data_IF_982755491240
#
_entry.id   IF_982755491240
#
_cell.length_a   1.000
_cell.length_b   1.000
_cell.length_c   1.000
_cell.angle_alpha   90.00
_cell.angle_beta   90.00
_cell.angle_gamma   90.00
#
_symmetry.space_group_name_H-M   'P 1'
#
loop_
_entity.id
_entity.type
_entity.pdbx_description
1 polymer ?
#
# COMPACT_ATOMS: atom_id res chain seq x y z
N UNK A 1 -16.36 87.21 11.73
CA UNK A 1 -15.46 87.03 12.63
C UNK A 1 -15.22 85.40 12.60
N UNK A 2 -14.35 85.01 13.46
CA UNK A 2 -13.66 83.51 13.06
C UNK A 2 -13.39 83.20 14.50
N UNK A 3 -13.18 81.65 15.15
CA UNK A 3 -12.49 80.86 15.09
C UNK A 3 -13.46 80.59 16.48
N UNK A 4 -13.64 79.04 16.72
CA UNK A 4 -12.45 78.75 17.78
C UNK A 4 -13.00 77.08 17.52
N UNK A 5 -12.32 76.07 16.82
CA UNK A 5 -11.59 75.14 16.94
C UNK A 5 -11.30 74.27 18.27
N UNK A 6 -11.73 73.00 18.01
CA UNK A 6 -11.59 71.72 18.50
C UNK A 6 -11.25 71.65 20.44
N UNK A 7 -12.03 70.71 20.87
CA UNK A 7 -11.65 70.53 22.32
C UNK A 7 -11.45 69.35 21.84
N UNK A 8 -10.18 68.71 21.37
CA UNK A 8 -9.48 67.68 21.15
C UNK A 8 -8.87 67.30 22.40
N UNK A 9 -9.85 66.98 22.96
CA UNK A 9 -9.17 66.19 24.53
C UNK A 9 -8.24 65.21 24.33
N UNK A 10 -6.84 66.03 24.52
CA UNK A 10 -5.79 65.27 24.37
C UNK A 10 -5.41 64.59 25.77
N UNK A 11 -5.78 63.60 25.98
CA UNK A 11 -6.37 62.65 27.14
C UNK A 11 -4.45 62.18 27.58
N UNK A 12 -3.64 63.05 27.92
CA UNK A 12 -2.65 63.05 28.22
C UNK A 12 -3.18 62.88 29.48
N UNK A 13 -2.78 61.83 29.91
CA UNK A 13 -2.95 60.74 31.35
C UNK A 13 -1.49 60.93 31.92
N UNK A 14 -1.55 62.36 32.51
CA UNK A 14 -0.73 62.82 33.53
C UNK A 14 -0.28 61.30 34.48
N UNK A 15 0.89 60.52 34.19
CA UNK A 15 1.38 59.56 34.76
C UNK A 15 1.86 60.22 36.35
N UNK A 16 0.49 60.05 37.12
CA UNK A 16 1.08 60.43 38.71
C UNK A 16 2.15 59.79 38.99
N UNK A 17 2.91 60.51 39.88
CA UNK A 17 3.84 59.71 40.68
C UNK A 17 3.63 58.75 41.81
N UNK A 18 4.20 57.61 41.90
CA UNK A 18 3.47 56.60 43.11
C UNK A 18 2.43 55.81 42.88
N UNK A 19 1.91 55.82 41.76
CA UNK A 19 0.91 54.83 41.16
C UNK A 19 1.93 53.38 40.85
N UNK A 20 1.77 52.52 41.66
CA UNK A 20 2.47 51.04 41.60
C UNK A 20 1.01 50.19 40.72
N UNK A 21 1.56 50.39 39.07
CA UNK A 21 0.54 50.04 38.50
C UNK A 21 1.28 48.36 37.78
N UNK A 22 0.68 47.05 38.70
CA UNK A 22 1.20 46.07 38.27
C UNK A 22 0.32 45.87 37.18
N UNK A 23 0.98 45.54 35.61
CA UNK A 23 0.83 44.70 34.51
C UNK A 23 0.66 43.17 34.70
N UNK A 24 -0.46 42.82 34.38
CA UNK A 24 -0.44 41.09 34.25
C UNK A 24 -0.56 40.83 32.97
N UNK A 25 0.80 40.77 32.91
CA UNK A 25 1.23 39.95 31.38
C UNK A 25 0.24 38.81 31.57
N UNK A 26 -0.67 38.26 30.79
CA UNK A 26 -1.18 37.05 30.36
C UNK A 26 0.38 36.57 30.01
N UNK A 27 1.14 35.74 30.59
CA UNK A 27 2.36 35.08 29.86
C UNK A 27 1.25 33.69 29.45
N UNK A 28 1.24 34.00 28.09
CA UNK A 28 1.43 33.46 27.17
C UNK A 28 2.40 31.77 27.58
N UNK A 29 1.80 30.31 28.09
CA UNK A 29 2.93 29.52 28.11
C UNK A 29 3.25 29.44 26.52
N UNK A 30 4.11 30.02 26.24
CA UNK A 30 4.79 29.64 24.50
C UNK A 30 5.90 28.52 25.17
N UNK A 31 5.75 27.85 24.78
CA UNK A 31 6.88 26.59 24.61
C UNK A 31 8.10 26.90 24.27
N UNK A 32 9.07 26.61 25.18
CA UNK A 32 10.51 27.18 25.22
C UNK A 32 11.08 26.61 23.95
N UNK A 33 12.17 27.07 23.44
CA UNK A 33 13.14 27.13 22.38
C UNK A 33 13.33 25.33 22.26
N UNK A 34 13.36 25.11 24.16
CA UNK A 34 14.37 23.57 23.78
C UNK A 34 13.21 22.56 23.78
N UNK A 35 11.61 23.33 23.87
CA UNK A 35 10.74 22.04 24.16
C UNK A 35 10.40 21.89 22.51
N UNK A 36 10.57 22.95 21.94
CA UNK A 36 9.74 23.26 20.24
C UNK A 36 10.71 22.24 19.95
N UNK A 37 12.21 22.32 20.00
CA UNK A 37 13.24 21.43 19.53
C UNK A 37 12.74 19.92 19.46
N UNK A 38 12.96 19.72 20.65
CA UNK A 38 12.41 18.01 20.93
C UNK A 38 11.17 17.75 20.18
N UNK A 39 9.74 18.71 20.35
CA UNK A 39 9.09 18.24 19.40
C UNK A 39 9.07 17.80 18.17
N UNK A 40 9.79 18.95 17.63
CA UNK A 40 10.68 18.65 16.11
C UNK A 40 11.12 17.27 15.98
N UNK A 41 11.98 17.06 17.06
CA UNK A 41 12.72 15.67 16.40
C UNK A 41 11.98 14.88 17.36
N UNK A 42 10.91 14.45 17.78
CA UNK A 42 10.13 13.80 17.91
C UNK A 42 9.18 13.23 17.09
N UNK A 43 8.92 14.56 16.71
CA UNK A 43 7.93 14.24 15.32
C UNK A 43 8.32 13.63 14.15
N UNK A 44 9.85 14.25 13.54
CA UNK A 44 10.33 13.86 12.67
C UNK A 44 10.77 12.27 12.85
N UNK A 45 11.49 11.64 14.12
CA UNK A 45 11.59 10.27 14.15
C UNK A 45 10.09 9.52 14.04
N UNK A 46 9.03 10.12 14.85
CA UNK A 46 7.82 9.20 14.05
C UNK A 46 7.82 9.38 12.75
N UNK A 47 7.84 10.27 11.96
CA UNK A 47 7.45 9.89 10.25
C UNK A 47 8.62 9.26 9.77
N UNK A 48 9.71 9.30 10.58
CA UNK A 48 11.15 8.43 9.89
C UNK A 48 10.53 6.48 10.25
N UNK A 49 9.83 6.48 11.79
CA UNK A 49 9.31 5.06 11.78
C UNK A 49 7.95 4.56 10.89
N UNK A 50 7.31 5.79 10.51
CA UNK A 50 5.62 5.63 10.02
C UNK A 50 6.76 5.12 8.60
N UNK A 51 7.55 6.08 7.89
CA UNK A 51 8.12 5.46 6.80
C UNK A 51 8.36 3.75 6.61
N UNK A 52 9.46 3.90 7.57
CA UNK A 52 9.88 2.42 8.09
C UNK A 52 8.95 1.32 7.72
N UNK A 53 8.32 1.62 8.77
CA UNK A 53 6.71 0.74 8.46
C UNK A 53 5.82 0.15 7.58
N UNK A 54 5.78 1.24 6.83
CA UNK A 54 5.51 0.91 5.73
C UNK A 54 6.04 0.31 4.36
N UNK A 55 7.38 0.33 4.52
CA UNK A 55 8.24 -0.07 3.62
C UNK A 55 8.26 -1.65 4.16
N UNK A 56 8.11 -1.85 5.36
CA UNK A 56 8.03 -3.21 5.99
C UNK A 56 6.92 -4.17 5.26
N UNK A 57 6.25 -3.12 6.01
CA UNK A 57 4.52 -3.95 5.51
C UNK A 57 4.67 -4.47 3.95
N UNK A 58 4.85 -3.34 2.84
CA UNK A 58 5.24 -3.40 1.69
C UNK A 58 6.27 -4.92 1.25
N UNK A 59 6.59 -4.87 1.75
CA UNK A 59 7.98 -5.75 1.76
C UNK A 59 7.13 -7.50 1.94
N UNK A 60 6.52 -7.48 2.56
CA UNK A 60 5.83 -8.20 3.72
C UNK A 60 4.78 -9.16 2.57
N UNK A 61 3.66 -7.87 1.68
CA UNK A 61 2.90 -7.85 1.16
C UNK A 61 3.56 -8.45 -0.28
N UNK A 62 4.30 -7.65 -0.71
CA UNK A 62 5.18 -7.90 -1.63
C UNK A 62 5.55 -9.92 -2.15
N UNK A 63 5.77 -10.58 -0.80
CA UNK A 63 6.14 -11.84 -0.35
C UNK A 63 4.78 -12.72 -1.03
N UNK A 64 3.74 -12.01 -0.39
CA UNK A 64 2.51 -12.79 -0.46
C UNK A 64 2.10 -12.59 -1.44
N UNK A 65 2.21 -12.17 -2.31
CA UNK A 65 1.51 -11.79 -3.82
C UNK A 65 2.37 -12.24 -4.31
N UNK A 66 3.83 -12.16 -3.88
CA UNK A 66 4.57 -13.35 -5.35
C UNK A 66 3.79 -14.71 -5.26
N UNK A 67 3.92 -14.92 -3.63
CA UNK A 67 3.59 -16.50 -3.43
C UNK A 67 2.38 -16.52 -3.98
N UNK A 68 1.36 -16.07 -3.85
CA UNK A 68 0.14 -16.40 -4.39
C UNK A 68 0.04 -16.32 -5.89
N UNK A 69 0.72 -15.67 -6.67
CA UNK A 69 0.94 -15.52 -8.17
C UNK A 69 2.04 -16.46 -8.97
N UNK A 70 2.73 -17.05 -8.02
CA UNK A 70 3.41 -18.27 -8.34
C UNK A 70 2.46 -19.40 -8.13
N UNK A 71 1.69 -19.51 -6.75
CA UNK A 71 0.40 -20.53 -6.80
C UNK A 71 -0.51 -20.82 -7.99
N UNK A 72 -0.83 -19.63 -8.46
CA UNK A 72 -1.71 -19.33 -9.26
C UNK A 72 -1.16 -19.94 -10.98
N UNK A 73 -0.08 -19.16 -11.41
CA UNK A 73 0.74 -19.94 -12.44
C UNK A 73 0.59 -21.05 -12.54
N UNK A 74 1.27 -22.02 -11.03
CA UNK A 74 1.30 -23.47 -11.29
C UNK A 74 -0.20 -24.00 -11.21
N UNK A 75 -1.15 -23.69 -10.74
CA UNK A 75 -2.29 -24.01 -10.48
C UNK A 75 -2.95 -24.18 -12.43
N UNK A 76 -2.55 -23.17 -12.67
CA UNK A 76 -3.04 -22.67 -14.03
C UNK A 76 -1.98 -23.89 -15.10
N UNK A 77 -1.12 -23.80 -15.19
CA UNK A 77 -0.05 -25.15 -16.01
C UNK A 77 -0.65 -25.81 -15.77
N UNK A 78 -1.14 -26.45 -14.23
CA UNK A 78 -1.72 -28.06 -14.19
C UNK A 78 -3.00 -27.98 -15.15
N UNK A 79 -3.95 -27.26 -14.97
CA UNK A 79 -5.43 -27.10 -15.15
C UNK A 79 -5.34 -27.31 -16.77
N UNK A 80 -4.35 -26.48 -17.67
CA UNK A 80 -4.11 -26.82 -18.84
C UNK A 80 -3.65 -28.19 -19.22
N UNK A 81 -2.39 -28.40 -18.54
CA UNK A 81 -1.75 -30.21 -18.88
C UNK A 81 -3.25 -31.22 -18.46
N UNK A 82 -4.22 -31.02 -17.66
CA UNK A 82 -5.33 -32.07 -17.34
C UNK A 82 -6.05 -31.51 -18.04
N UNK A 83 -6.18 -30.81 -18.83
CA UNK A 83 -7.62 -29.80 -20.11
C UNK A 83 -6.74 -30.77 -21.55
N UNK A 84 -5.50 -30.92 -21.70
CA UNK A 84 -4.36 -31.65 -22.76
C UNK A 84 -4.96 -32.98 -22.72
N UNK A 85 -4.56 -33.60 -21.37
CA UNK A 85 -4.60 -34.78 -21.31
C UNK A 85 -5.78 -35.50 -21.34
N UNK A 86 -6.92 -34.74 -21.00
CA UNK A 86 -8.54 -35.72 -20.47
C UNK A 86 -9.09 -35.20 -22.67
N UNK A 87 -8.47 -34.19 -22.64
CA UNK A 87 -8.76 -34.33 -24.67
C UNK A 87 -7.92 -35.01 -25.49
N UNK A 88 -6.67 -35.21 -25.11
CA UNK A 88 -6.26 -36.77 -25.77
C UNK A 88 -7.00 -38.10 -25.32
N UNK A 89 -7.11 -38.25 -23.94
CA UNK A 89 -8.41 -39.18 -23.62
C UNK A 89 -9.26 -39.54 -24.54
N UNK A 90 -10.29 -38.48 -24.56
CA UNK A 90 -11.45 -38.52 -25.22
C UNK A 90 -11.53 -38.85 -26.82
N UNK A 91 -10.24 -38.32 -27.53
CA UNK A 91 -9.83 -38.27 -29.09
C UNK A 91 -9.80 -39.89 -29.37
N UNK A 92 -8.39 -40.72 -28.20
CA UNK A 92 -8.56 -41.74 -28.34
C UNK A 92 -9.96 -42.80 -27.73
N UNK A 93 -10.48 -42.61 -26.90
CA UNK A 93 -11.73 -43.14 -26.96
C UNK A 93 -12.46 -43.18 -28.27
N UNK A 94 -12.62 -41.86 -28.99
CA UNK A 94 -13.61 -41.84 -29.67
C UNK A 94 -12.85 -42.21 -30.91
N UNK A 95 -11.51 -42.68 -31.36
CA UNK A 95 -10.82 -43.81 -32.30
C UNK A 95 -11.16 -44.86 -31.97
N UNK A 96 -11.17 -45.69 -30.56
CA UNK A 96 -11.20 -47.15 -30.69
C UNK A 96 -13.14 -47.26 -30.97
N UNK A 97 -13.85 -46.42 -30.56
CA UNK A 97 -15.18 -46.54 -30.53
C UNK A 97 -16.10 -46.44 -32.08
N UNK A 98 -14.90 -46.09 -33.07
CA UNK A 98 -15.31 -45.50 -34.36
C UNK A 98 -15.57 -46.61 -35.28
N UNK A 99 -16.31 -46.13 -36.68
CA UNK A 99 -16.28 -47.82 -36.83
C UNK A 99 -15.82 -48.30 -37.42
N UNK A 100 -14.76 -47.27 -38.23
CA UNK A 100 -13.18 -48.09 -38.78
C UNK A 100 -12.76 -48.73 -38.35
N UNK A 101 -12.39 -48.28 -36.79
CA UNK A 101 -11.54 -49.26 -35.82
C UNK A 101 -12.18 -50.44 -35.38
N UNK A 102 -13.46 -50.34 -35.52
CA UNK A 102 -14.07 -51.94 -35.14
C UNK A 102 -13.85 -52.52 -36.87
N UNK A 103 -13.89 -52.12 -37.84
CA UNK A 103 -13.86 -52.87 -38.86
C UNK A 103 -12.61 -53.30 -39.51
N UNK A 104 -11.40 -52.75 -38.42
CA UNK A 104 -9.84 -53.38 -38.42
C UNK A 104 -9.80 -54.92 -37.91
N UNK A 105 -9.38 -55.88 -38.96
CA UNK A 105 -8.89 -57.04 -38.13
C UNK A 105 -7.49 -57.13 -37.86
N UNK A 106 -7.64 -57.57 -36.48
CA UNK A 106 -6.19 -57.60 -35.72
C UNK A 106 -5.12 -57.99 -36.64
N UNK A 107 -4.33 -57.55 -37.14
CA UNK A 107 -2.94 -58.29 -37.60
C UNK A 107 -2.30 -58.91 -36.77
N UNK A 108 -2.27 -60.31 -37.13
CA UNK A 108 -1.62 -61.07 -36.13
C UNK A 108 -0.16 -60.81 -36.38
N UNK A 109 0.79 -60.72 -35.23
CA UNK A 109 2.46 -60.43 -35.07
C UNK A 109 2.72 -61.49 -36.13
N UNK A 110 3.58 -61.28 -37.22
CA UNK A 110 4.34 -62.18 -38.55
C UNK A 110 5.72 -61.87 -37.62
N UNK A 111 6.23 -63.19 -36.59
CA UNK A 111 7.57 -63.38 -36.28
C UNK A 111 8.32 -63.15 -37.23
N UNK A 112 9.22 -62.69 -37.43
CA UNK A 112 10.35 -62.23 -38.54
C UNK A 112 11.31 -63.21 -38.22
N UNK A 113 11.16 -63.93 -38.75
CA UNK A 113 12.80 -65.13 -39.00
C UNK A 113 13.82 -64.61 -39.20
N UNK A 114 14.62 -64.93 -38.32
CA UNK A 114 15.93 -64.17 -38.43
C UNK A 114 16.51 -65.45 -38.85
N UNK A 115 17.43 -64.83 -40.34
CA UNK A 115 18.62 -65.90 -40.83
C UNK A 115 19.63 -65.73 -40.44
#
# INVERSE_FOLDING_TARGET
MTYSSSLASNRSKYRVRNQNTVKFQARTKVLGPVSNTIILLVLGCLLLLLYLTQVTKTNAYGYQINNLQQQQSKLKAEHDDLAVTSARLQSMSRTQNSSVAKSMVSASPTTTVHN
#
